data_IF_541860334607
#
_entry.id   IF_541860334607
#
_cell.length_a   1.000
_cell.length_b   1.000
_cell.length_c   1.000
_cell.angle_alpha   90.00
_cell.angle_beta   90.00
_cell.angle_gamma   90.00
#
_symmetry.space_group_name_H-M   'P 1'
#
loop_
_entity.id
_entity.type
_entity.pdbx_description
1 polymer ?
#
# COMPACT_ATOMS: atom_id res chain seq x y z
N UNK A 1 7.11 4.19 2.68
CA UNK A 1 6.45 5.85 2.72
C UNK A 1 6.74 6.59 3.87
N UNK A 2 6.71 6.49 5.58
CA UNK A 2 6.93 7.38 6.30
C UNK A 2 9.09 7.23 6.44
N UNK A 3 9.13 6.85 5.68
CA UNK A 3 11.21 7.54 5.46
C UNK A 3 11.43 8.53 4.25
N UNK A 4 10.52 8.42 3.68
CA UNK A 4 11.06 8.60 2.21
C UNK A 4 9.83 10.05 2.25
N UNK A 5 8.92 10.39 2.80
CA UNK A 5 7.65 11.37 2.80
C UNK A 5 8.68 12.77 3.48
N UNK A 6 9.25 12.22 4.94
CA UNK A 6 10.11 13.73 5.03
C UNK A 6 10.88 14.01 4.77
N UNK A 7 12.02 12.94 3.86
CA UNK A 7 13.47 13.70 2.81
C UNK A 7 12.76 14.69 2.13
N UNK A 8 11.18 14.49 1.52
CA UNK A 8 11.63 15.48 -0.20
C UNK A 8 10.00 16.84 0.88
N UNK A 9 9.78 16.19 1.86
CA UNK A 9 8.39 16.97 1.99
C UNK A 9 8.86 18.23 3.68
N UNK A 10 9.60 17.78 4.31
CA UNK A 10 10.55 18.73 5.34
C UNK A 10 10.07 20.12 4.51
N UNK A 11 10.77 20.68 3.55
CA UNK A 11 11.04 21.78 2.87
C UNK A 11 10.03 22.29 2.79
N UNK A 12 8.83 21.89 2.73
CA UNK A 12 7.33 22.51 3.02
C UNK A 12 6.51 22.39 3.88
N UNK A 13 7.33 22.07 5.38
CA UNK A 13 6.90 21.92 6.85
C UNK A 13 6.33 20.72 7.20
N UNK A 14 6.30 19.41 6.56
CA UNK A 14 5.64 17.96 7.11
C UNK A 14 6.38 18.15 8.95
N UNK A 15 5.93 18.06 9.13
CA UNK A 15 6.10 18.07 10.79
C UNK A 15 5.86 16.18 11.47
N UNK A 16 4.58 15.99 10.48
CA UNK A 16 4.79 14.04 11.01
C UNK A 16 4.13 13.72 10.04
N UNK A 17 4.80 12.32 9.82
CA UNK A 17 4.43 11.10 8.65
C UNK A 17 3.94 10.21 9.80
N UNK A 18 2.65 9.16 9.01
CA UNK A 18 2.09 7.98 9.73
C UNK A 18 1.71 7.04 8.44
N UNK A 19 2.51 6.20 8.84
CA UNK A 19 1.57 4.91 7.68
C UNK A 19 0.11 3.78 8.78
N UNK A 20 -0.81 3.80 8.16
CA UNK A 20 -1.62 2.93 9.26
C UNK A 20 -2.54 2.02 8.09
N UNK A 21 -2.52 0.70 8.43
CA UNK A 21 -3.27 -0.37 7.55
C UNK A 21 -4.17 -1.07 8.35
N UNK A 22 -5.19 -0.86 7.85
CA UNK A 22 -6.84 -1.49 8.47
C UNK A 22 -6.38 -3.06 8.10
N UNK A 23 -6.53 -4.10 8.43
CA UNK A 23 -6.60 -5.98 8.36
C UNK A 23 -8.07 -6.25 8.81
N UNK A 24 -8.48 -7.23 8.76
CA UNK A 24 -9.83 -7.82 9.35
C UNK A 24 -9.52 -8.21 10.63
N UNK A 25 -10.80 -8.30 11.42
CA UNK A 25 -10.57 -8.64 12.67
C UNK A 25 -9.88 -10.36 13.15
N UNK A 26 -10.64 -10.93 12.04
CA UNK A 26 -9.92 -12.51 12.32
C UNK A 26 -8.89 -12.37 11.87
N UNK A 27 -8.23 -12.15 10.99
CA UNK A 27 -7.16 -11.82 10.76
C UNK A 27 -6.04 -11.23 11.90
N UNK A 28 -6.33 -10.61 12.29
CA UNK A 28 -5.68 -9.96 13.43
C UNK A 28 -5.44 -10.82 14.82
N UNK A 29 -6.31 -11.16 14.77
CA UNK A 29 -6.79 -12.36 16.07
C UNK A 29 -6.26 -13.31 16.13
N UNK A 30 -6.12 -14.38 14.30
CA UNK A 30 -5.25 -14.83 14.38
C UNK A 30 -3.65 -15.13 13.76
N UNK A 31 -3.13 -13.57 13.46
CA UNK A 31 -1.84 -13.15 14.17
C UNK A 31 -1.03 -13.07 15.72
N UNK A 32 -2.25 -12.61 16.06
CA UNK A 32 -2.20 -12.41 18.07
C UNK A 32 -2.20 -14.09 18.30
N UNK A 33 -2.93 -14.56 17.99
CA UNK A 33 -2.62 -16.09 18.34
C UNK A 33 -0.95 -16.35 18.06
N UNK A 34 -0.54 -16.71 16.52
CA UNK A 34 0.91 -17.12 16.38
C UNK A 34 1.98 -16.16 16.98
N UNK A 35 1.69 -15.05 17.55
CA UNK A 35 2.47 -14.40 18.37
C UNK A 35 3.13 -15.18 19.48
N UNK A 36 1.75 -14.90 20.18
CA UNK A 36 1.86 -15.60 21.36
C UNK A 36 2.25 -16.76 21.27
N UNK A 37 2.12 -17.98 20.56
CA UNK A 37 2.55 -19.34 20.17
C UNK A 37 4.08 -19.09 20.31
N UNK A 38 4.62 -17.88 19.90
CA UNK A 38 5.68 -17.94 19.48
C UNK A 38 6.18 -18.24 17.81
N UNK A 39 4.65 -18.95 17.43
CA UNK A 39 5.16 -19.23 15.88
C UNK A 39 5.92 -18.65 14.77
N UNK A 40 6.21 -16.92 14.69
CA UNK A 40 6.30 -16.14 14.29
C UNK A 40 7.97 -16.04 14.14
N UNK A 41 8.64 -17.03 15.13
CA UNK A 41 10.21 -17.04 15.65
C UNK A 41 10.63 -17.67 14.30
N UNK A 42 12.17 -16.92 14.07
CA UNK A 42 12.96 -17.56 13.07
C UNK A 42 13.86 -18.30 13.89
N UNK A 43 14.02 -18.29 15.13
CA UNK A 43 15.13 -19.08 15.79
C UNK A 43 14.68 -20.71 15.92
N UNK A 44 15.34 -21.98 14.89
CA UNK A 44 15.17 -23.15 15.28
C UNK A 44 14.91 -23.63 16.38
N UNK A 45 13.84 -24.46 16.85
CA UNK A 45 13.23 -24.76 17.96
C UNK A 45 13.60 -26.80 17.52
N UNK A 46 14.02 -27.27 18.37
CA UNK A 46 14.10 -28.78 18.12
C UNK A 46 12.34 -29.89 18.48
N UNK A 47 12.42 -30.47 17.57
CA UNK A 47 10.57 -31.59 17.56
C UNK A 47 10.99 -32.98 17.07
N UNK A 48 11.52 -33.59 17.85
CA UNK A 48 11.62 -34.77 18.01
C UNK A 48 12.75 -35.00 17.10
N UNK A 49 13.90 -34.54 17.89
CA UNK A 49 15.25 -34.75 17.02
C UNK A 49 15.23 -33.86 15.35
N UNK A 50 14.27 -32.98 14.70
CA UNK A 50 14.42 -32.29 13.62
C UNK A 50 14.63 -30.65 14.03
N UNK A 51 15.38 -30.21 13.59
CA UNK A 51 15.52 -28.76 13.75
C UNK A 51 14.52 -27.72 12.43
N UNK A 52 13.64 -27.02 13.28
CA UNK A 52 12.14 -26.75 12.71
C UNK A 52 12.40 -25.14 13.02
N UNK A 53 11.82 -24.38 11.99
CA UNK A 53 11.70 -22.71 11.88
C UNK A 53 10.35 -22.73 12.04
N UNK A 54 9.57 -21.99 13.03
CA UNK A 54 8.81 -21.87 13.45
C UNK A 54 7.65 -21.29 12.28
N UNK A 55 7.79 -19.93 12.31
CA UNK A 55 7.62 -19.44 10.92
C UNK A 55 7.42 -19.74 10.22
N UNK A 56 8.37 -20.83 9.42
CA UNK A 56 8.56 -21.38 8.08
C UNK A 56 7.26 -22.44 7.63
N UNK A 57 7.02 -23.34 9.16
CA UNK A 57 6.04 -23.87 8.90
C UNK A 57 4.87 -23.60 9.10
N UNK A 58 4.74 -22.19 10.21
CA UNK A 58 3.22 -21.81 9.35
C UNK A 58 3.05 -21.01 7.67
N UNK A 59 4.42 -20.28 7.08
CA UNK A 59 4.20 -20.52 5.83
C UNK A 59 3.83 -21.36 5.19
N UNK A 60 4.46 -22.70 5.55
CA UNK A 60 3.41 -23.66 4.43
C UNK A 60 2.69 -24.09 4.45
N UNK A 61 1.57 -24.11 6.12
CA UNK A 61 0.42 -24.44 6.20
C UNK A 61 -0.18 -23.27 5.50
N UNK A 62 -0.13 -21.99 5.54
CA UNK A 62 -0.64 -20.78 5.53
C UNK A 62 -1.50 -20.94 4.28
N UNK A 63 -2.71 -20.54 3.59
CA UNK A 63 -3.51 -20.84 2.09
C UNK A 63 -2.60 -19.73 1.17
N UNK A 64 -2.27 -20.48 -0.53
CA UNK A 64 -1.37 -19.37 -0.83
C UNK A 64 -2.73 -18.19 -1.40
N UNK A 65 -1.93 -17.68 -2.03
CA UNK A 65 -2.68 -16.42 -2.54
C UNK A 65 -3.85 -16.65 -3.92
N UNK A 66 -2.87 -17.83 -4.76
CA UNK A 66 -3.48 -18.04 -6.00
C UNK A 66 -4.78 -18.96 -5.38
N UNK A 67 -4.95 -19.71 -4.27
CA UNK A 67 -5.83 -20.35 -4.15
C UNK A 67 -7.29 -20.18 -3.29
N UNK A 68 -7.22 -18.23 -3.33
CA UNK A 68 -8.29 -17.69 -2.61
C UNK A 68 -8.43 -16.84 -3.58
N UNK A 69 -8.03 -16.38 -4.53
CA UNK A 69 -7.80 -15.15 -5.23
C UNK A 69 -9.51 -15.18 -6.37
N UNK A 70 -10.08 -15.99 -6.34
CA UNK A 70 -11.31 -15.89 -7.21
C UNK A 70 -12.40 -16.13 -6.35
N UNK A 71 -12.11 -15.64 -5.22
CA UNK A 71 -13.56 -15.43 -3.96
C UNK A 71 -13.60 -14.68 -2.68
N UNK A 72 -12.29 -13.54 -3.03
CA UNK A 72 -12.21 -12.57 -2.70
C UNK A 72 -13.09 -11.77 -2.97
N UNK A 73 -14.43 -11.23 -1.93
CA UNK A 73 -15.11 -9.92 -1.87
C UNK A 73 -14.39 -8.78 -1.30
N UNK A 74 -15.46 -7.65 -1.65
CA UNK A 74 -15.34 -6.53 -0.34
C UNK A 74 -14.08 -5.40 -1.58
N UNK A 75 -13.61 -4.52 -0.58
CA UNK A 75 -12.75 -3.56 -1.36
C UNK A 75 -11.56 -3.02 -0.55
N UNK A 76 -10.98 -2.63 -0.51
CA UNK A 76 -10.01 -1.56 -0.30
C UNK A 76 -10.16 -0.05 -0.72
N UNK A 77 -9.71 0.63 -0.08
CA UNK A 77 -9.25 2.15 -0.01
C UNK A 77 -7.57 2.63 0.65
N UNK A 78 -7.18 2.83 -0.49
CA UNK A 78 -5.80 3.60 -0.18
C UNK A 78 -5.83 5.06 0.25
N UNK A 79 -5.38 5.55 0.70
CA UNK A 79 -5.40 7.69 0.52
C UNK A 79 -4.79 8.34 1.56
N UNK A 80 -4.14 9.11 1.04
CA UNK A 80 -3.42 10.25 1.95
C UNK A 80 -4.64 11.53 2.85
N UNK A 81 -4.48 11.33 4.03
CA UNK A 81 -5.02 12.05 5.32
C UNK A 81 -3.84 13.32 5.60
N UNK A 82 -4.30 14.47 4.46
CA UNK A 82 -3.40 15.52 4.56
C UNK A 82 -3.72 16.96 5.58
N UNK A 83 -3.11 17.00 6.65
CA UNK A 83 -3.97 18.39 8.04
C UNK A 83 -2.44 18.97 7.64
N UNK A 84 -3.07 20.27 7.45
CA UNK A 84 -1.71 21.42 7.62
C UNK A 84 -2.76 23.06 7.33
N UNK A 85 -1.50 23.83 7.73
CA UNK A 85 -2.06 25.44 7.54
C UNK A 85 -1.76 26.14 6.20
N UNK A 86 -3.29 26.55 5.66
CA UNK A 86 -2.73 27.11 4.02
C UNK A 86 -3.94 28.27 4.33
N UNK A 87 -2.67 29.33 4.27
CA UNK A 87 -3.18 31.16 4.15
C UNK A 87 -3.62 31.32 5.74
N UNK A 88 -3.45 31.23 6.71
CA UNK A 88 -3.56 30.81 8.50
C UNK A 88 -4.41 30.11 8.95
N UNK A 89 -5.06 29.31 7.96
CA UNK A 89 -6.42 28.11 8.47
C UNK A 89 -5.93 27.02 8.46
N UNK A 90 -6.53 25.99 9.42
CA UNK A 90 -6.26 25.08 9.52
C UNK A 90 -7.16 24.06 8.10
N UNK A 91 -6.40 23.64 7.53
CA UNK A 91 -7.21 22.43 6.16
C UNK A 91 -7.18 20.87 6.94
N UNK A 92 -7.68 20.31 6.02
CA UNK A 92 -7.76 19.09 5.73
C UNK A 92 -8.11 18.59 4.72
N UNK A 93 -7.36 17.23 3.86
CA UNK A 93 -7.56 16.83 2.75
C UNK A 93 -7.63 15.50 2.72
N UNK A 94 -8.36 14.55 2.44
CA UNK A 94 -8.24 13.16 2.64
C UNK A 94 -8.00 12.56 1.00
N UNK A 95 -7.10 12.40 0.52
CA UNK A 95 -6.99 12.10 -0.93
C UNK A 95 -7.27 10.44 -1.08
N UNK A 96 -8.08 9.99 -1.68
CA UNK A 96 -8.36 8.74 -1.55
C UNK A 96 -8.45 7.26 -3.10
N UNK A 97 -8.56 6.66 -3.29
CA UNK A 97 -8.46 5.75 -4.06
C UNK A 97 -9.21 4.68 -3.91
N UNK A 98 -10.48 4.36 -3.67
CA UNK A 98 -11.40 2.77 -3.46
C UNK A 98 -11.41 2.27 -4.61
N UNK A 99 -11.14 0.59 -4.73
CA UNK A 99 -10.74 -0.59 -5.40
C UNK A 99 -11.98 -1.63 -4.78
N UNK A 100 -12.58 -2.13 -5.80
CA UNK A 100 -13.88 -3.30 -5.47
C UNK A 100 -13.24 -3.98 -6.19
N UNK A 101 -13.11 -5.43 -5.24
CA UNK A 101 -11.62 -6.67 -5.64
C UNK A 101 -13.08 -7.38 -6.77
N UNK A 102 -14.36 -7.41 -7.09
CA UNK A 102 -14.65 -8.38 -7.91
C UNK A 102 -15.02 -7.28 -9.51
N UNK A 103 -14.85 -5.99 -9.18
CA UNK A 103 -14.89 -4.74 -10.37
C UNK A 103 -13.47 -5.63 -10.67
N UNK A 104 -12.09 -5.30 -9.82
CA UNK A 104 -10.36 -5.46 -10.23
C UNK A 104 -10.46 -7.06 -11.03
N UNK A 105 -10.83 -7.89 -10.82
CA UNK A 105 -11.24 -8.89 -11.35
C UNK A 105 -11.42 -9.58 -12.79
N UNK A 106 -12.99 -8.84 -12.86
CA UNK A 106 -13.78 -8.51 -14.08
C UNK A 106 -12.83 -7.76 -14.86
N UNK A 107 -12.36 -6.61 -14.34
CA UNK A 107 -11.65 -5.41 -15.17
C UNK A 107 -10.49 -5.81 -15.39
N UNK A 108 -9.50 -6.80 -14.80
CA UNK A 108 -8.33 -6.61 -15.04
C UNK A 108 -7.59 -7.95 -14.80
N UNK A 109 -8.87 -9.00 -14.49
CA UNK A 109 -8.10 -10.27 -14.18
C UNK A 109 -7.40 -10.74 -13.22
N UNK A 110 -7.36 -9.49 -11.95
CA UNK A 110 -6.35 -9.31 -10.94
C UNK A 110 -7.18 -9.40 -9.53
N UNK A 111 -6.80 -9.26 -7.99
CA UNK A 111 -7.47 -8.58 -6.84
C UNK A 111 -6.90 -7.58 -7.28
N UNK A 112 -7.99 -6.47 -6.69
CA UNK A 112 -7.90 -5.09 -6.40
C UNK A 112 -6.63 -4.75 -5.79
N UNK A 113 -5.95 -5.16 -4.55
CA UNK A 113 -4.40 -5.01 -4.32
C UNK A 113 -3.14 -4.57 -5.04
N UNK A 114 -3.35 -5.83 -6.16
CA UNK A 114 -2.53 -6.02 -7.32
C UNK A 114 -2.53 -5.29 -8.26
N UNK A 115 -3.88 -4.46 -8.84
CA UNK A 115 -3.97 -3.99 -9.72
C UNK A 115 -3.60 -2.67 -9.39
N UNK A 116 -4.49 -2.10 -8.30
CA UNK A 116 -3.75 -1.13 -7.73
C UNK A 116 -1.96 -0.59 -7.36
N UNK A 117 -1.38 -1.56 -6.88
CA UNK A 117 -0.03 -1.35 -6.81
C UNK A 117 0.62 -1.47 -8.15
N UNK A 118 0.33 -2.24 -8.70
CA UNK A 118 0.67 -2.58 -10.36
C UNK A 118 0.95 -1.39 -11.01
N UNK A 119 -1.11 -0.83 -11.06
CA UNK A 119 -0.82 0.82 -11.86
C UNK A 119 -0.36 1.62 -10.79
N UNK A 120 0.11 2.11 -10.04
CA UNK A 120 0.58 3.54 -9.38
C UNK A 120 2.19 2.55 -9.69
N UNK A 121 3.11 1.72 -9.82
CA UNK A 121 4.31 1.37 -10.51
C UNK A 121 4.35 1.63 -12.43
N UNK A 122 3.15 1.47 -13.03
CA UNK A 122 3.34 1.71 -14.44
C UNK A 122 2.73 3.28 -14.73
N UNK A 123 2.27 4.12 -13.76
CA UNK A 123 2.18 5.07 -14.46
C UNK A 123 3.22 5.71 -14.35
N UNK A 124 4.06 5.46 -12.95
CA UNK A 124 5.30 6.09 -12.78
C UNK A 124 6.50 5.49 -13.27
N UNK A 125 6.04 4.81 -14.20
CA UNK A 125 7.45 4.35 -15.76
C UNK A 125 6.75 5.21 -16.85
N UNK A 126 5.74 5.24 -17.04
CA UNK A 126 4.90 6.09 -18.13
C UNK A 126 5.35 7.69 -18.21
N UNK A 127 5.49 8.00 -17.05
CA UNK A 127 5.80 9.22 -16.72
C UNK A 127 7.33 9.78 -16.90
N UNK A 128 7.98 8.25 -16.62
CA UNK A 128 9.47 8.55 -16.81
C UNK A 128 9.68 8.48 -18.56
N UNK A 129 8.90 7.23 -19.17
CA UNK A 129 9.32 7.16 -20.82
C UNK A 129 8.75 8.44 -21.42
N UNK A 130 7.56 9.69 -20.75
CA UNK A 130 7.28 10.44 -21.31
C UNK A 130 8.24 11.72 -20.93
N UNK A 131 9.32 11.67 -20.33
CA UNK A 131 10.12 12.31 -19.82
C UNK A 131 9.30 13.26 -19.17
N UNK A 132 8.21 13.44 -18.04
CA UNK A 132 7.73 14.49 -17.24
C UNK A 132 8.84 14.18 -16.05
N UNK A 133 8.88 13.10 -15.39
CA UNK A 133 9.65 12.87 -14.47
C UNK A 133 11.05 12.12 -15.15
N UNK A 134 11.57 13.05 -14.93
CA UNK A 134 13.48 12.87 -15.57
C UNK A 134 14.18 13.66 -14.81
N UNK A 135 15.03 12.76 -13.96
CA UNK A 135 16.67 13.39 -13.25
C UNK A 135 17.13 12.16 -13.22
N UNK A 136 18.64 11.95 -13.04
CA UNK A 136 19.95 11.42 -12.56
C UNK A 136 19.70 10.77 -11.49
N UNK A 137 19.36 9.68 -11.10
CA UNK A 137 19.57 9.37 -9.42
C UNK A 137 18.63 8.05 -9.12
N UNK A 138 18.31 8.03 -7.78
CA UNK A 138 17.50 6.76 -7.32
C UNK A 138 16.30 7.68 -6.60
N UNK A 139 15.31 7.62 -7.40
CA UNK A 139 14.80 8.82 -5.67
C UNK A 139 13.09 7.97 -5.97
N UNK A 140 12.26 8.07 -5.04
CA UNK A 140 11.22 8.09 -4.55
C UNK A 140 10.07 9.18 -5.39
N UNK A 141 8.43 8.55 -5.48
CA UNK A 141 7.91 9.50 -6.27
C UNK A 141 7.45 10.45 -6.04
N UNK A 142 7.82 10.81 -4.31
CA UNK A 142 7.73 12.12 -3.46
C UNK A 142 8.89 12.82 -4.16
N UNK A 143 9.92 13.28 -4.88
CA UNK A 143 10.75 13.97 -5.19
C UNK A 143 10.11 14.07 -6.57
N UNK A 144 9.27 13.86 -7.05
CA UNK A 144 8.51 14.61 -8.46
C UNK A 144 7.29 15.28 -8.38
N UNK A 145 7.06 16.32 -9.30
CA UNK A 145 5.42 16.91 -9.47
C UNK A 145 4.56 15.59 -8.97
N UNK A 146 3.43 15.81 -8.62
CA UNK A 146 2.69 14.66 -7.93
C UNK A 146 1.02 15.39 -9.12
N UNK A 147 1.55 16.58 -9.33
CA UNK A 147 0.34 16.54 -10.74
C UNK A 147 -0.04 15.84 -11.54
N UNK A 148 1.08 15.84 -12.70
CA UNK A 148 0.84 15.14 -13.89
C UNK A 148 1.03 13.47 -13.54
N UNK A 149 0.78 12.66 -12.22
CA UNK A 149 1.01 11.79 -12.09
C UNK A 149 -0.64 11.23 -11.87
N UNK A 150 -1.29 12.49 -10.94
CA UNK A 150 -2.82 12.45 -10.62
C UNK A 150 -3.53 12.85 -12.18
N UNK A 151 -2.92 13.24 -13.02
CA UNK A 151 -3.77 13.84 -14.88
C UNK A 151 -3.74 12.45 -15.67
N UNK A 152 -2.72 11.54 -15.16
CA UNK A 152 -2.66 10.74 -15.95
C UNK A 152 -3.56 9.65 -15.12
N UNK A 153 -3.45 9.32 -14.07
CA UNK A 153 -4.18 8.49 -13.52
C UNK A 153 -5.87 8.26 -14.06
N UNK A 154 -6.16 9.77 -14.02
CA UNK A 154 -7.46 10.22 -14.57
C UNK A 154 -7.70 10.03 -15.97
N UNK A 155 -6.91 10.08 -16.76
CA UNK A 155 -6.33 9.71 -17.92
C UNK A 155 -6.81 8.41 -17.93
N UNK A 156 -6.39 7.70 -17.28
CA UNK A 156 -6.18 5.87 -17.27
C UNK A 156 -7.54 5.45 -16.91
N UNK A 157 -8.21 6.06 -16.40
CA UNK A 157 -9.35 5.35 -15.84
C UNK A 157 -9.82 5.36 -14.44
N UNK A 158 -8.63 5.27 -13.59
CA UNK A 158 -8.38 4.93 -12.87
C UNK A 158 -8.76 6.01 -11.27
N UNK A 159 -9.93 5.86 -10.45
CA UNK A 159 -10.77 6.91 -10.28
C UNK A 159 -10.20 7.10 -8.92
N UNK A 160 -10.09 8.15 -8.67
CA UNK A 160 -9.47 9.03 -6.99
C UNK A 160 -10.65 9.78 -6.46
N UNK A 161 -10.70 9.78 -5.29
CA UNK A 161 -11.55 10.91 -4.50
C UNK A 161 -10.89 12.29 -3.56
N UNK A 162 -11.16 13.02 -3.71
CA UNK A 162 -10.07 14.38 -2.70
C UNK A 162 -11.75 15.25 -1.71
N UNK A 163 -11.51 14.64 -0.71
CA UNK A 163 -12.24 15.40 0.07
C UNK A 163 -11.90 16.38 1.12
N UNK A 164 -12.41 17.62 1.41
CA UNK A 164 -12.02 18.61 2.01
C UNK A 164 -12.57 18.02 3.54
N UNK A 165 -12.01 17.85 4.41
CA UNK A 165 -12.97 17.62 5.67
C UNK A 165 -12.82 18.91 7.13
#
# INVERSE_FOLDING_TARGET
EVVTLPRYLERYGLRKASFKIALDENLLNALKVIDKLGLRSLHPIEVDGVQVIPRDVVAACAPKPQDIGGDLTGGMCVGADCIGIKDGQRKEYFIYQPFDNQDALRDFGMQAVVAQTGFGAALGIELIGRKIWKDAGVFSPEYFPSLPFMELMKESGLAYGIEER
#
